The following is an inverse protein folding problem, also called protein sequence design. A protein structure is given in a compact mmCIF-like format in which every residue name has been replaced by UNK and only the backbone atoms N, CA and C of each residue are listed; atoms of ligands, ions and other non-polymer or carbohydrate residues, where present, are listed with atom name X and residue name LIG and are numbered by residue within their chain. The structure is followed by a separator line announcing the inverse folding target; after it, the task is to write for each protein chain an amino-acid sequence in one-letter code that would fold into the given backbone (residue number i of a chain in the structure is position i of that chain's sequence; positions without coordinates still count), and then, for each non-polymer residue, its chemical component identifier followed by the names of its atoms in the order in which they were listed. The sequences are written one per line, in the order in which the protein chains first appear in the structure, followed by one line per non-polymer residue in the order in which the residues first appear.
data_IF_562844716697
#
_entry.id   IF_562844716697
#
_cell.length_a   1.000
_cell.length_b   1.000
_cell.length_c   1.000
_cell.angle_alpha   90.00
_cell.angle_beta   90.00
_cell.angle_gamma   90.00
#
_symmetry.space_group_name_H-M   'P 1'
#
loop_
_entity.id
_entity.type
_entity.pdbx_description
1 polymer ?
#
# COMPACT_ATOMS: atom_id res chain seq x y z
N UNK A 1 36.13 -12.29 -59.56
CA UNK A 1 36.63 -13.87 -59.00
C UNK A 1 35.59 -13.90 -58.42
N UNK A 2 34.07 -14.55 -58.64
CA UNK A 2 33.60 -15.69 -59.13
C UNK A 2 33.20 -16.02 -56.85
N UNK A 3 32.06 -15.93 -56.66
CA UNK A 3 30.78 -17.01 -57.46
C UNK A 3 31.21 -18.53 -56.82
N UNK A 4 30.31 -18.68 -55.42
CA UNK A 4 29.12 -19.93 -55.94
C UNK A 4 28.27 -19.78 -54.86
N UNK A 5 26.84 -19.80 -54.87
CA UNK A 5 25.68 -19.93 -54.42
C UNK A 5 25.44 -21.63 -54.67
N UNK A 6 24.93 -21.92 -53.57
CA UNK A 6 24.47 -23.57 -53.42
C UNK A 6 22.90 -23.59 -53.13
N UNK A 7 22.09 -24.33 -54.05
CA UNK A 7 20.54 -24.34 -53.99
C UNK A 7 20.00 -25.37 -53.56
N UNK A 8 18.95 -25.44 -52.69
CA UNK A 8 17.62 -26.07 -52.45
C UNK A 8 17.76 -27.51 -52.20
N UNK A 9 17.16 -28.11 -51.37
CA UNK A 9 17.05 -29.78 -50.98
C UNK A 9 15.20 -29.48 -50.46
N UNK A 10 14.26 -29.06 -51.27
CA UNK A 10 12.78 -29.76 -50.63
C UNK A 10 12.83 -31.08 -50.69
N UNK A 11 12.58 -32.04 -50.02
CA UNK A 11 11.73 -33.24 -49.67
C UNK A 11 10.72 -33.38 -49.12
N UNK A 12 9.60 -33.39 -50.16
CA UNK A 12 8.00 -33.63 -49.99
C UNK A 12 8.00 -35.03 -49.28
N UNK A 13 7.65 -35.32 -48.14
CA UNK A 13 6.85 -36.81 -47.92
C UNK A 13 5.17 -36.75 -47.47
N UNK A 14 4.75 -37.04 -48.64
CA UNK A 14 3.24 -37.29 -48.39
C UNK A 14 3.33 -38.67 -47.58
N UNK A 15 2.43 -38.55 -46.24
CA UNK A 15 2.25 -39.96 -45.68
C UNK A 15 0.61 -40.01 -45.24
N UNK A 16 0.14 -41.08 -45.82
CA UNK A 16 -1.62 -41.21 -45.59
C UNK A 16 -2.20 -41.39 -44.20
N UNK A 17 -3.25 -40.65 -43.80
CA UNK A 17 -3.92 -41.15 -42.77
C UNK A 17 -4.66 -42.12 -42.51
N UNK A 18 -4.23 -42.86 -41.31
CA UNK A 18 -5.07 -43.76 -40.51
C UNK A 18 -5.73 -43.18 -39.88
N UNK A 19 -6.54 -43.04 -39.60
CA UNK A 19 -7.77 -42.99 -38.51
C UNK A 19 -8.16 -43.87 -37.34
N UNK A 20 -7.83 -44.15 -36.22
CA UNK A 20 -8.61 -45.40 -35.34
C UNK A 20 -9.76 -44.43 -34.51
N UNK A 21 -10.77 -44.80 -35.00
CA UNK A 21 -12.38 -44.21 -34.16
C UNK A 21 -11.89 -44.89 -32.48
N UNK A 22 -12.13 -43.58 -31.89
CA UNK A 22 -11.99 -43.99 -30.32
C UNK A 22 -12.68 -43.28 -29.72
N UNK A 23 -13.82 -44.14 -29.16
CA UNK A 23 -15.17 -43.65 -28.69
C UNK A 23 -14.77 -42.52 -27.71
N UNK A 24 -15.56 -41.98 -27.27
CA UNK A 24 -15.70 -40.49 -26.07
C UNK A 24 -15.33 -41.09 -24.51
N UNK A 25 -14.14 -40.88 -24.20
CA UNK A 25 -14.59 -40.39 -22.93
C UNK A 25 -14.49 -38.92 -22.67
N UNK A 26 -15.59 -38.07 -22.43
CA UNK A 26 -15.33 -36.63 -22.23
C UNK A 26 -14.32 -36.46 -21.15
N UNK A 27 -13.50 -35.43 -21.58
CA UNK A 27 -12.37 -35.16 -20.38
C UNK A 27 -13.16 -34.45 -19.21
N UNK A 28 -13.56 -35.53 -18.29
CA UNK A 28 -14.15 -35.04 -16.89
C UNK A 28 -13.67 -33.53 -16.09
N UNK A 29 -14.93 -32.67 -16.07
CA UNK A 29 -14.37 -31.95 -15.22
C UNK A 29 -13.63 -31.71 -14.07
N UNK A 30 -12.50 -32.09 -14.29
CA UNK A 30 -11.22 -32.02 -13.33
C UNK A 30 -10.58 -30.76 -13.03
N UNK A 31 -10.41 -30.13 -14.08
CA UNK A 31 -9.95 -28.90 -14.04
C UNK A 31 -10.42 -27.49 -13.36
N UNK A 32 -11.85 -27.70 -12.77
CA UNK A 32 -12.51 -27.14 -11.80
C UNK A 32 -12.30 -27.22 -10.44
N UNK A 33 -11.91 -28.20 -10.20
CA UNK A 33 -11.69 -28.22 -8.57
C UNK A 33 -10.05 -27.76 -8.78
N UNK A 34 -9.60 -26.37 -9.22
CA UNK A 34 -8.49 -26.29 -8.55
C UNK A 34 -9.10 -25.82 -7.10
N UNK A 35 -9.02 -26.44 -6.04
CA UNK A 35 -8.66 -26.40 -4.82
C UNK A 35 -8.99 -24.97 -4.76
N UNK A 36 -10.34 -24.70 -4.20
CA UNK A 36 -10.03 -23.07 -3.29
C UNK A 36 -9.57 -23.50 -2.06
N UNK A 37 -8.62 -23.03 -2.23
CA UNK A 37 -7.74 -22.81 -0.84
C UNK A 37 -8.13 -22.17 -0.03
N UNK A 38 -8.50 -22.82 1.25
CA UNK A 38 -9.11 -22.41 2.70
C UNK A 38 -8.32 -21.34 2.76
N UNK A 39 -9.31 -20.18 2.54
CA UNK A 39 -8.56 -18.86 2.92
C UNK A 39 -8.07 -18.59 4.60
N UNK A 40 -7.08 -18.64 5.02
CA UNK A 40 -6.68 -18.01 5.81
C UNK A 40 -7.73 -16.93 6.48
N UNK A 41 -8.20 -16.28 7.42
CA UNK A 41 -8.91 -15.42 8.00
C UNK A 41 -8.62 -14.58 8.95
N UNK A 42 -8.67 -13.13 9.35
CA UNK A 42 -8.14 -12.30 9.88
C UNK A 42 -8.76 -12.91 11.88
N UNK A 43 -8.56 -12.95 12.52
CA UNK A 43 -9.23 -13.03 14.11
C UNK A 43 -9.40 -11.76 14.18
N UNK A 44 -10.91 -11.32 14.93
CA UNK A 44 -11.32 -9.91 15.29
C UNK A 44 -10.25 -10.09 17.18
N UNK A 45 -10.05 -8.97 17.15
CA UNK A 45 -9.90 -8.50 18.42
C UNK A 45 -9.74 -7.44 18.57
N UNK A 46 -9.41 -6.96 20.10
CA UNK A 46 -9.72 -6.01 20.65
C UNK A 46 -8.34 -5.18 20.99
N UNK A 47 -7.89 -4.24 21.53
CA UNK A 47 -6.38 -3.64 21.56
C UNK A 47 -5.86 -4.05 23.43
N UNK A 48 -6.89 -4.43 24.13
CA UNK A 48 -6.06 -5.44 25.51
C UNK A 48 -5.42 -7.21 24.60
N UNK A 49 -5.40 -6.95 23.58
CA UNK A 49 -5.31 -8.46 23.15
C UNK A 49 -3.21 -8.24 22.89
N UNK A 50 -3.10 -7.18 22.62
CA UNK A 50 -1.86 -6.68 21.80
C UNK A 50 -1.35 -5.78 23.10
N UNK A 51 -1.10 -6.32 24.30
CA UNK A 51 -0.47 -5.20 25.31
C UNK A 51 1.02 -5.34 25.11
N UNK A 52 1.15 -7.00 25.01
CA UNK A 52 2.57 -7.41 25.21
C UNK A 52 3.56 -6.91 23.70
N UNK A 53 2.84 -6.21 22.58
CA UNK A 53 3.10 -5.78 21.19
C UNK A 53 2.92 -4.34 21.86
N UNK A 54 2.42 -3.77 22.78
CA UNK A 54 2.48 -2.28 23.13
C UNK A 54 3.56 -2.09 23.87
N UNK A 55 4.20 -2.92 25.22
CA UNK A 55 5.26 -2.68 26.14
C UNK A 55 6.69 -2.99 24.71
N UNK A 56 7.02 -4.34 23.84
CA UNK A 56 8.08 -4.60 23.53
C UNK A 56 8.13 -2.98 22.96
N UNK A 57 6.82 -2.20 21.76
CA UNK A 57 7.18 -0.89 21.20
C UNK A 57 7.49 0.37 22.36
N UNK A 58 6.62 0.03 23.19
CA UNK A 58 6.83 1.33 24.47
C UNK A 58 5.61 1.98 24.31
N UNK A 59 4.64 1.91 22.64
CA UNK A 59 3.64 2.76 23.03
C UNK A 59 2.29 1.59 22.52
N UNK A 60 1.25 2.04 22.85
CA UNK A 60 0.15 1.61 22.42
C UNK A 60 -0.12 1.88 20.72
N UNK A 61 -0.98 1.11 19.85
CA UNK A 61 -1.54 1.25 19.18
C UNK A 61 -3.43 1.59 18.97
N UNK A 62 -4.02 0.88 18.15
CA UNK A 62 -5.96 1.16 17.73
C UNK A 62 -5.74 0.08 17.33
N UNK A 63 -7.46 -0.56 17.40
CA UNK A 63 -7.79 -1.72 16.59
C UNK A 63 -8.19 -0.91 15.42
N UNK A 64 -8.27 -1.31 13.90
CA UNK A 64 -8.59 -0.97 12.84
C UNK A 64 -9.41 -1.97 12.09
N UNK A 65 -10.60 -2.01 11.87
CA UNK A 65 -11.42 -3.01 10.66
C UNK A 65 -11.70 -4.49 11.76
N UNK A 66 -11.70 -3.99 12.95
CA UNK A 66 -11.88 -4.86 13.66
C UNK A 66 -10.68 -6.18 14.10
N UNK A 67 -9.98 -5.71 13.54
CA UNK A 67 -9.01 -7.30 13.25
C UNK A 67 -7.31 -6.45 12.85
N UNK A 68 -7.01 -5.46 12.69
CA UNK A 68 -5.38 -4.85 12.40
C UNK A 68 -5.51 -4.12 14.04
N UNK A 69 -4.30 -4.30 14.87
CA UNK A 69 -3.79 -3.70 15.61
C UNK A 69 -2.92 -1.97 14.94
N UNK A 70 -3.04 -1.43 14.93
CA UNK A 70 -2.40 -0.34 14.20
C UNK A 70 -1.39 0.71 15.35
N UNK A 71 0.07 0.63 15.23
CA UNK A 71 0.71 1.37 15.83
C UNK A 71 1.58 2.56 14.98
N UNK A 72 1.45 3.31 15.70
CA UNK A 72 1.82 5.00 14.72
C UNK A 72 2.93 5.33 14.73
N UNK A 73 3.97 6.12 14.72
CA UNK A 73 4.99 6.30 15.00
C UNK A 73 5.74 7.82 14.54
N UNK A 74 4.77 9.06 14.85
CA UNK A 74 4.99 9.96 13.88
C UNK A 74 6.97 10.42 14.23
N UNK A 75 7.04 11.43 12.97
CA UNK A 75 8.26 12.16 12.73
C UNK A 75 8.22 13.64 12.94
N UNK A 76 8.05 13.26 14.47
CA UNK A 76 7.67 15.16 14.69
C UNK A 76 9.44 15.89 14.97
N UNK A 77 10.15 15.01 15.10
CA UNK A 77 11.88 15.64 14.94
C UNK A 77 12.31 15.73 13.78
N UNK A 78 11.59 15.64 12.78
CA UNK A 78 11.65 15.84 11.15
C UNK A 78 10.58 16.68 10.66
N UNK A 79 10.86 18.09 10.22
CA UNK A 79 9.47 19.04 9.87
C UNK A 79 9.69 18.64 7.83
N UNK A 80 9.36 17.66 7.47
CA UNK A 80 9.31 18.03 5.85
C UNK A 80 8.83 19.35 5.32
N UNK A 81 9.55 19.69 4.08
CA UNK A 81 8.57 20.74 3.50
C UNK A 81 9.18 20.38 1.68
N UNK A 82 8.25 19.85 1.17
CA UNK A 82 8.21 20.32 -0.39
C UNK A 82 7.14 21.46 -0.63
N UNK A 83 7.73 21.89 -1.98
CA UNK A 83 7.30 23.32 -2.48
C UNK A 83 6.58 24.48 -1.47
N UNK A 84 7.01 24.11 -0.61
CA UNK A 84 6.81 25.30 0.47
C UNK A 84 5.73 24.68 1.85
N UNK A 85 5.27 23.76 1.41
CA UNK A 85 4.17 23.03 2.16
C UNK A 85 5.09 22.60 3.40
N UNK A 86 5.12 22.42 4.58
CA UNK A 86 5.51 21.94 5.71
C UNK A 86 4.30 20.38 6.41
N UNK A 87 4.67 19.79 5.98
CA UNK A 87 4.30 18.10 6.43
C UNK A 87 5.06 17.23 7.68
N UNK A 88 4.55 16.75 8.39
CA UNK A 88 4.64 15.45 9.38
C UNK A 88 4.25 14.01 9.03
N UNK A 89 5.52 13.45 8.78
CA UNK A 89 5.15 12.56 8.21
C UNK A 89 5.41 11.41 9.11
N UNK A 90 5.14 10.03 9.04
CA UNK A 90 5.50 8.91 10.59
C UNK A 90 5.71 7.50 9.57
N UNK A 91 6.10 6.84 10.56
CA UNK A 91 6.00 5.74 10.47
C UNK A 91 4.38 4.32 10.99
N UNK A 92 4.56 3.38 10.43
CA UNK A 92 3.39 2.27 11.29
C UNK A 92 3.56 1.22 10.97
N UNK A 93 3.86 0.37 11.96
CA UNK A 93 3.02 -1.04 12.26
C UNK A 93 1.78 -1.84 12.34
N UNK A 94 1.67 -2.48 11.58
CA UNK A 94 -0.04 -3.21 11.37
C UNK A 94 0.15 -4.58 11.72
N UNK A 95 -0.46 -5.04 12.86
CA UNK A 95 -0.54 -6.52 13.20
C UNK A 95 -1.72 -7.01 13.50
N UNK A 96 -2.01 -8.24 12.50
CA UNK A 96 -3.17 -9.15 11.81
C UNK A 96 -2.64 -9.98 12.70
N UNK A 97 -3.24 -10.69 13.43
CA UNK A 97 -3.40 -12.44 13.76
C UNK A 97 -4.58 -13.11 13.13
N UNK A 98 -4.19 -14.69 13.14
CA UNK A 98 -4.60 -15.24 11.98
C UNK A 98 -5.40 -16.57 12.87
N UNK A 99 -6.57 -17.20 12.22
CA UNK A 99 -6.90 -17.90 12.69
C UNK A 99 -6.30 -19.84 12.33
N UNK A 100 -5.29 -19.28 11.80
CA UNK A 100 -4.14 -20.95 11.43
C UNK A 100 -2.79 -20.73 12.93
N UNK A 101 -2.77 -19.52 13.74
CA UNK A 101 -2.00 -19.03 15.09
C UNK A 101 -1.23 -17.91 14.59
N UNK A 102 -1.00 -17.87 13.63
CA UNK A 102 0.46 -17.07 13.02
C UNK A 102 -0.44 -15.43 13.06
N UNK A 103 0.89 -14.41 12.85
CA UNK A 103 0.67 -12.93 13.08
C UNK A 103 1.48 -12.87 11.55
N UNK A 104 0.63 -11.61 10.94
CA UNK A 104 1.57 -11.02 10.01
C UNK A 104 1.87 -9.41 10.68
N UNK A 105 2.80 -9.18 10.52
CA UNK A 105 3.02 -7.56 10.24
C UNK A 105 3.07 -6.88 8.79
N UNK A 106 2.72 -5.74 8.83
CA UNK A 106 2.93 -5.53 7.98
C UNK A 106 3.17 -3.67 7.83
N UNK A 107 4.20 -3.14 7.72
CA UNK A 107 4.50 -1.54 7.91
C UNK A 107 4.81 -0.53 6.67
N UNK A 108 5.43 0.67 7.11
CA UNK A 108 6.23 1.56 6.46
C UNK A 108 7.13 2.64 7.45
N UNK A 109 8.66 2.20 7.71
CA UNK A 109 8.91 3.30 8.15
C UNK A 109 9.50 4.81 7.13
N UNK A 110 9.57 5.85 7.97
CA UNK A 110 9.86 7.12 7.26
C UNK A 110 11.17 7.36 7.34
N UNK A 111 12.20 7.44 6.94
CA UNK A 111 13.64 6.87 7.58
C UNK A 111 14.31 8.65 6.52
N UNK A 112 15.15 9.45 7.14
CA UNK A 112 16.30 9.96 6.33
C UNK A 112 17.28 9.43 5.14
N UNK A 113 18.02 9.41 4.62
CA UNK A 113 18.83 9.13 3.94
C UNK A 113 19.91 7.79 4.80
N UNK A 114 20.44 9.04 5.55
CA UNK A 114 21.66 8.18 6.24
C UNK A 114 21.12 7.44 7.24
N UNK A 115 19.59 7.01 7.64
CA UNK A 115 18.94 6.48 8.17
C UNK A 115 18.45 4.96 7.82
N UNK A 116 18.51 5.19 6.02
CA UNK A 116 17.81 4.06 5.64
C UNK A 116 18.59 3.09 5.63
N UNK A 117 19.99 2.46 5.84
CA UNK A 117 20.56 1.04 5.37
C UNK A 117 20.77 0.98 6.83
N UNK A 118 21.23 1.56 7.71
CA UNK A 118 20.37 1.29 8.85
C UNK A 118 19.17 0.14 9.63
N UNK A 119 18.31 0.96 8.88
CA UNK A 119 16.94 0.64 9.37
C UNK A 119 16.60 -0.21 8.46
N UNK A 120 16.91 -0.44 7.27
CA UNK A 120 17.14 -1.99 6.75
C UNK A 120 17.81 -3.32 7.07
N UNK A 121 18.93 -3.04 7.43
CA UNK A 121 19.95 -4.05 8.22
C UNK A 121 19.23 -4.66 9.38
N UNK A 122 18.76 -3.46 10.28
CA UNK A 122 17.92 -4.12 11.56
C UNK A 122 16.85 -4.77 11.11
N UNK A 123 15.62 -4.54 9.82
CA UNK A 123 14.85 -5.32 9.31
C UNK A 123 14.94 -6.96 9.40
N UNK A 124 16.00 -6.66 8.10
CA UNK A 124 16.43 -8.20 7.91
C UNK A 124 16.83 -9.02 8.85
N UNK A 125 17.82 -8.47 9.71
CA UNK A 125 18.27 -9.20 11.17
C UNK A 125 17.34 -9.62 11.59
N UNK A 126 16.21 -9.01 12.02
CA UNK A 126 14.60 -8.88 12.57
C UNK A 126 13.84 -10.23 11.92
N UNK A 127 14.42 -11.23 10.97
CA UNK A 127 13.63 -11.45 9.90
C UNK A 127 12.67 -10.81 9.34
N UNK A 128 12.70 -9.48 9.13
CA UNK A 128 11.65 -8.77 8.51
C UNK A 128 11.71 -8.80 6.85
N UNK A 129 11.04 -8.61 5.92
CA UNK A 129 11.25 -8.82 4.50
C UNK A 129 10.91 -7.43 4.22
N UNK A 130 11.74 -6.63 3.12
CA UNK A 130 11.43 -5.37 2.65
C UNK A 130 11.19 -5.67 1.15
N UNK A 131 9.79 -5.23 1.03
CA UNK A 131 8.78 -4.83 0.10
C UNK A 131 8.67 -4.14 -0.65
N UNK A 132 9.57 -2.55 -0.42
CA UNK A 132 9.97 -1.70 -1.31
C UNK A 132 10.73 -0.69 -0.53
N UNK A 133 11.50 0.42 -1.73
CA UNK A 133 11.71 1.72 -1.21
C UNK A 133 11.88 2.39 -1.66
N UNK A 134 10.71 3.43 -1.73
CA UNK A 134 10.52 4.73 -2.23
C UNK A 134 10.30 6.35 -1.93
N UNK A 135 10.14 6.92 -2.33
CA UNK A 135 9.64 8.20 -2.07
C UNK A 135 8.20 8.79 -2.31
N UNK A 136 7.51 9.40 -0.84
CA UNK A 136 6.00 9.77 -1.03
C UNK A 136 6.06 11.01 -1.92
N UNK A 137 7.25 11.92 -1.95
CA UNK A 137 7.08 13.99 -2.39
C UNK A 137 7.98 13.49 -3.23
N UNK A 138 7.77 14.59 -4.16
CA UNK A 138 8.81 15.00 -5.06
C UNK A 138 9.94 15.88 -4.28
N UNK A 139 10.53 17.27 -5.17
CA UNK A 139 11.54 17.75 -4.71
C UNK A 139 11.00 18.17 -2.85
N UNK A 140 11.96 17.58 -2.01
CA UNK A 140 11.50 17.64 -0.60
C UNK A 140 13.07 17.94 0.18
N UNK A 141 12.48 18.09 1.47
CA UNK A 141 14.03 18.75 2.35
C UNK A 141 13.49 18.52 3.65
N UNK A 142 14.19 17.80 4.80
CA UNK A 142 15.23 17.07 4.29
C UNK A 142 14.58 16.14 3.21
N UNK A 143 15.98 15.25 2.42
CA UNK A 143 15.42 13.95 1.70
C UNK A 143 14.89 12.92 2.59
N UNK A 144 13.47 12.30 2.23
CA UNK A 144 13.12 11.15 3.14
C UNK A 144 12.34 10.01 2.13
N UNK A 145 12.73 8.37 2.88
CA UNK A 145 12.74 7.54 1.85
C UNK A 145 11.74 6.95 2.66
N UNK A 146 10.69 6.02 2.14
CA UNK A 146 9.80 5.09 2.62
C UNK A 146 10.12 3.72 2.58
N UNK A 147 10.02 2.69 3.74
CA UNK A 147 10.72 1.78 3.44
C UNK A 147 9.24 0.61 3.91
N UNK A 148 8.57 -0.34 3.05
CA UNK A 148 7.86 -1.22 3.39
C UNK A 148 8.11 -2.38 3.30
N UNK A 149 7.78 -3.02 4.60
CA UNK A 149 8.34 -4.09 4.96
C UNK A 149 6.95 -5.43 5.81
N UNK A 150 7.07 -6.77 5.60
CA UNK A 150 6.35 -7.27 6.19
C UNK A 150 6.91 -8.57 6.98
N UNK A 151 6.23 -9.46 7.40
CA UNK A 151 7.33 -10.97 8.15
C UNK A 151 5.57 -11.62 8.98
N UNK A 152 5.84 -12.90 9.26
CA UNK A 152 5.29 -13.68 10.04
C UNK A 152 5.83 -14.51 11.12
N UNK A 153 4.65 -14.30 12.24
CA UNK A 153 5.25 -15.37 13.38
C UNK A 153 4.14 -15.84 14.21
N UNK A 154 4.42 -16.69 15.12
CA UNK A 154 3.67 -17.31 16.31
C UNK A 154 3.75 -16.17 17.06
N UNK A 155 4.73 -16.19 17.82
CA UNK A 155 4.45 -14.81 18.96
C UNK A 155 4.80 -13.41 17.99
N UNK A 156 3.81 -12.70 17.99
CA UNK A 156 3.77 -11.04 17.90
C UNK A 156 4.33 -10.31 18.36
N UNK A 157 4.91 -10.81 19.60
CA UNK A 157 6.43 -9.64 20.66
C UNK A 157 7.29 -10.03 19.77
N UNK A 158 7.59 -11.44 18.65
CA UNK A 158 9.11 -11.14 18.39
C UNK A 158 8.86 -10.45 16.95
N UNK A 159 7.89 -10.01 16.30
CA UNK A 159 7.60 -9.52 15.43
C UNK A 159 7.77 -7.51 15.86
N UNK A 160 7.36 -7.46 17.07
CA UNK A 160 7.21 -6.14 17.39
C UNK A 160 8.38 -5.87 17.78
N UNK A 161 9.57 -6.66 18.48
CA UNK A 161 11.06 -6.45 18.93
C UNK A 161 11.69 -6.46 17.23
N UNK A 162 11.29 -7.19 16.29
CA UNK A 162 11.90 -6.69 15.20
C UNK A 162 11.79 -5.36 14.25
N UNK A 163 10.18 -4.70 14.61
CA UNK A 163 10.42 -3.18 14.38
C UNK A 163 10.78 -2.43 15.34
N UNK A 164 11.19 -2.67 16.55
CA UNK A 164 11.42 -1.35 17.61
C UNK A 164 12.93 -1.33 17.38
N UNK A 165 13.69 -2.77 16.97
CA UNK A 165 15.05 -2.68 16.70
C UNK A 165 15.51 -1.61 15.27
N UNK A 166 14.25 -1.51 14.43
CA UNK A 166 14.70 -1.03 12.92
C UNK A 166 13.81 0.54 12.97
N UNK A 167 13.21 0.46 14.42
CA UNK A 167 12.86 1.94 14.15
C UNK A 167 13.93 2.62 15.41
N UNK A 168 14.56 2.12 16.00
CA UNK A 168 15.84 2.06 16.96
C UNK A 168 17.63 2.59 15.97
N UNK A 169 17.46 2.41 14.90
CA UNK A 169 18.02 3.05 14.07
C UNK A 169 17.77 3.98 13.37
N UNK A 170 16.98 5.15 13.55
CA UNK A 170 16.26 6.13 13.25
C UNK A 170 15.76 7.04 14.26
N UNK A 171 15.81 8.60 14.06
CA UNK A 171 15.88 9.64 15.44
C UNK A 171 14.13 9.27 15.46
N UNK A 172 13.55 8.54 15.57
CA UNK A 172 12.27 8.23 15.57
C UNK A 172 11.67 8.31 17.03
N UNK A 173 10.41 9.58 17.24
CA UNK A 173 10.15 10.15 18.78
C UNK A 173 10.16 8.81 19.45
N UNK A 174 10.29 8.68 20.77
CA UNK A 174 9.82 7.41 21.20
C UNK A 174 7.96 7.77 21.73
N UNK A 175 7.77 9.03 22.23
CA UNK A 175 6.91 9.58 22.79
C UNK A 175 5.74 10.16 21.92
N UNK A 176 4.57 9.95 21.74
CA UNK A 176 3.46 10.29 20.73
C UNK A 176 2.89 11.92 20.66
N UNK A 177 3.24 12.42 19.41
CA UNK A 177 2.43 14.08 19.46
C UNK A 177 1.51 13.83 20.47
N UNK A 178 1.54 15.04 20.89
CA UNK A 178 0.00 15.85 21.17
C UNK A 178 -1.00 15.78 20.52
N UNK A 179 -2.47 14.72 21.04
CA UNK A 179 -3.34 15.27 20.61
C UNK A 179 -4.04 16.84 19.87
N UNK A 180 -3.87 16.67 18.78
CA UNK A 180 -4.47 18.50 18.02
C UNK A 180 -5.18 18.33 16.98
N UNK A 181 -6.68 19.04 16.90
CA UNK A 181 -7.26 18.67 15.70
C UNK A 181 -7.36 20.21 15.55
N UNK A 182 -6.70 20.89 15.04
CA UNK A 182 -7.06 22.09 14.46
C UNK A 182 -8.35 22.40 13.23
N UNK A 183 -8.52 23.59 13.25
CA UNK A 183 -9.97 23.13 12.35
C UNK A 183 -8.80 23.95 10.56
N UNK A 184 -9.56 23.10 10.20
CA UNK A 184 -9.43 23.38 8.65
C UNK A 184 -10.15 24.41 7.77
N UNK A 185 -9.84 25.29 7.01
CA UNK A 185 -10.54 26.30 6.44
C UNK A 185 -10.94 25.67 4.70
N UNK A 186 -10.53 24.57 4.57
CA UNK A 186 -11.06 23.80 3.55
C UNK A 186 -12.53 23.74 3.21
N UNK A 187 -13.18 23.73 2.17
CA UNK A 187 -14.15 23.35 2.31
C UNK A 187 -14.74 21.86 1.92
N UNK A 188 -14.67 21.53 3.08
CA UNK A 188 -14.85 19.91 3.66
C UNK A 188 -15.80 19.37 3.06
N UNK A 189 -17.42 19.91 2.79
CA UNK A 189 -18.63 19.39 2.41
C UNK A 189 -18.33 19.37 0.62
N UNK A 190 -17.66 20.42 -0.04
CA UNK A 190 -17.84 20.31 -1.19
C UNK A 190 -16.66 19.17 -1.72
N UNK A 191 -15.51 19.24 -1.56
CA UNK A 191 -14.70 17.94 -1.30
C UNK A 191 -15.37 16.22 -1.27
N UNK A 192 -15.92 16.64 0.14
CA UNK A 192 -17.19 15.21 0.23
C UNK A 192 -17.65 15.03 -0.40
N UNK A 193 -18.52 15.67 -1.16
CA UNK A 193 -19.49 15.98 -2.56
C UNK A 193 -18.92 15.10 -4.17
N UNK A 194 -17.32 15.83 -4.19
CA UNK A 194 -16.88 15.58 -5.33
C UNK A 194 -16.41 14.29 -5.21
N UNK A 195 -16.22 14.14 -4.40
CA UNK A 195 -15.06 12.79 -3.80
C UNK A 195 -16.43 11.86 -3.74
N UNK A 196 -17.32 11.82 -3.77
CA UNK A 196 -18.56 10.61 -2.94
C UNK A 196 -18.24 9.67 -1.76
N UNK A 197 -17.38 10.52 -0.97
CA UNK A 197 -17.05 9.97 0.71
C UNK A 197 -16.95 11.32 1.51
N UNK A 198 -17.17 10.70 2.47
CA UNK A 198 -16.82 11.19 3.82
C UNK A 198 -15.23 10.86 4.36
N UNK A 199 -14.79 12.13 4.51
CA UNK A 199 -13.62 12.46 5.09
C UNK A 199 -13.64 12.22 6.45
N UNK A 200 -12.17 12.03 7.37
CA UNK A 200 -11.84 12.23 9.27
C UNK A 200 -10.69 13.58 8.86
N UNK A 201 -11.31 14.43 9.83
CA UNK A 201 -10.12 15.17 10.02
C UNK A 201 -9.14 14.42 11.34
N UNK A 202 -8.11 14.57 10.59
CA UNK A 202 -6.69 13.95 11.41
C UNK A 202 -5.73 15.04 11.35
N UNK A 203 -5.98 15.48 12.71
CA UNK A 203 -4.86 16.92 13.22
C UNK A 203 -4.70 17.65 11.98
N UNK A 204 -5.95 18.17 11.39
CA UNK A 204 -6.13 19.52 10.52
C UNK A 204 -5.94 18.88 9.17
N UNK A 205 -5.62 17.78 9.04
CA UNK A 205 -5.48 17.35 7.60
C UNK A 205 -6.75 16.34 7.54
N UNK A 206 -7.74 17.01 6.23
CA UNK A 206 -8.68 16.26 5.91
C UNK A 206 -8.81 15.30 5.28
N UNK A 207 -8.50 13.10 5.21
CA UNK A 207 -8.10 12.36 5.25
C UNK A 207 -9.29 11.51 4.41
N UNK A 208 -9.24 10.79 3.31
CA UNK A 208 -10.18 9.93 2.76
C UNK A 208 -9.56 8.65 2.29
N UNK A 209 -10.15 7.64 2.71
CA UNK A 209 -9.77 6.13 2.63
C UNK A 209 -10.71 5.37 1.39
N UNK A 210 -10.22 4.55 0.61
CA UNK A 210 -10.90 3.80 -0.14
C UNK A 210 -10.78 2.51 -0.41
N UNK A 211 -11.59 1.37 0.13
CA UNK A 211 -11.01 -0.11 0.12
C UNK A 211 -11.12 -0.42 -0.88
N UNK A 212 -10.52 -1.53 -1.54
CA UNK A 212 -10.15 -2.30 -3.03
C UNK A 212 -11.55 -3.35 -2.39
N UNK A 213 -12.33 -3.61 -3.39
CA UNK A 213 -13.43 -4.61 -3.55
C UNK A 213 -12.99 -6.19 -3.66
N UNK A 214 -12.08 -6.10 -4.46
CA UNK A 214 -11.23 -7.82 -4.15
C UNK A 214 -10.84 -8.13 -2.35
N UNK A 215 -11.06 -8.97 -2.31
CA UNK A 215 -10.25 -9.62 -1.58
C UNK A 215 -8.89 -9.58 -1.44
N UNK A 216 -8.02 -9.22 -1.28
CA UNK A 216 -6.65 -9.11 -1.22
C UNK A 216 -5.67 -10.49 -0.35
N UNK A 217 -5.00 -11.59 -0.76
CA UNK A 217 -4.56 -12.44 0.07
C UNK A 217 -3.27 -12.19 -0.30
N UNK A 218 -2.36 -12.59 0.93
CA UNK A 218 -0.95 -12.75 1.10
C UNK A 218 -0.70 -14.23 1.35
N UNK A 219 -0.16 -15.36 0.99
CA UNK A 219 -0.03 -16.69 1.04
C UNK A 219 -1.11 -17.34 1.46
N UNK A 220 -2.27 -16.99 0.94
CA UNK A 220 -4.10 -17.44 1.11
C UNK A 220 -4.19 -16.63 2.65
N UNK A 221 -3.30 -15.77 3.39
CA UNK A 221 -4.33 -15.06 4.16
C UNK A 221 -4.68 -13.73 3.91
N UNK A 222 -5.82 -13.66 4.08
CA UNK A 222 -6.29 -12.56 3.87
C UNK A 222 -5.88 -11.37 4.40
N UNK A 223 -5.93 -10.04 3.91
CA UNK A 223 -4.78 -8.78 3.89
C UNK A 223 -6.14 -8.21 4.38
N UNK A 224 -6.54 -7.52 5.61
CA UNK A 224 -7.78 -6.49 5.80
C UNK A 224 -7.29 -5.08 5.41
N UNK A 225 -8.24 -3.92 4.79
CA UNK A 225 -7.68 -2.58 4.15
C UNK A 225 -6.47 -2.14 4.82
N UNK A 226 -6.56 -1.97 6.71
CA UNK A 226 -6.21 -1.44 7.45
C UNK A 226 -4.17 -2.18 7.30
N UNK A 227 -4.01 -3.03 6.37
CA UNK A 227 -2.48 -3.16 7.07
C UNK A 227 -2.03 -2.53 6.02
N UNK A 228 -2.60 -1.40 4.96
CA UNK A 228 -1.77 -0.11 4.07
C UNK A 228 -2.53 -0.99 2.48
N UNK A 229 -3.28 -2.02 1.99
CA UNK A 229 -3.91 -2.49 0.87
C UNK A 229 -5.36 -1.43 0.93
N UNK A 230 -5.35 -0.02 0.52
CA UNK A 230 -6.08 0.95 0.61
C UNK A 230 -5.71 1.78 -0.49
N UNK A 231 -6.42 2.71 -1.01
CA UNK A 231 -6.47 4.18 -1.46
C UNK A 231 -6.40 4.93 -0.56
N UNK A 232 -5.15 5.90 -0.28
CA UNK A 232 -5.54 7.12 0.85
C UNK A 232 -5.17 8.59 0.22
N UNK A 233 -6.21 9.11 0.32
CA UNK A 233 -6.30 10.97 0.16
C UNK A 233 -6.09 11.33 1.41
N UNK A 234 -5.07 12.46 1.35
CA UNK A 234 -4.91 13.54 2.31
C UNK A 234 -4.63 15.24 1.71
N UNK A 235 -5.89 16.00 1.94
CA UNK A 235 -6.28 17.29 1.85
C UNK A 235 -5.05 17.66 3.04
N UNK A 236 -4.41 19.10 2.56
CA UNK A 236 -3.14 19.46 3.83
C UNK A 236 -3.39 20.81 3.67
N UNK A 237 -4.69 21.62 4.41
CA UNK A 237 -4.39 23.11 4.30
C UNK A 237 -3.16 23.89 3.88
N UNK A 238 -3.35 24.82 2.93
CA UNK A 238 -2.27 25.91 2.36
C UNK A 238 -2.79 27.07 2.73
N UNK A 239 -3.69 27.67 3.05
CA UNK A 239 -4.72 28.46 3.33
C UNK A 239 -5.75 28.90 1.94
N UNK A 240 -6.56 30.07 2.24
CA UNK A 240 -7.38 30.26 1.06
C UNK A 240 -7.98 29.37 0.41
N UNK A 241 -8.99 28.25 1.10
CA UNK A 241 -9.45 27.24 0.90
C UNK A 241 -8.74 26.06 -0.38
N UNK A 242 -7.43 26.20 -1.07
CA UNK A 242 -6.24 26.02 -1.05
C UNK A 242 -5.74 24.37 -0.73
N UNK A 243 -5.46 23.37 -0.74
CA UNK A 243 -4.91 22.46 -0.18
C UNK A 243 -3.69 21.55 -0.93
N UNK A 244 -3.00 21.11 -0.22
CA UNK A 244 -1.81 20.45 -0.97
C UNK A 244 -2.25 18.92 -0.91
N UNK A 245 -2.68 18.41 -1.81
CA UNK A 245 -2.62 16.87 -2.06
C UNK A 245 -1.34 15.82 -2.03
N UNK A 246 -1.53 14.74 -1.24
CA UNK A 246 -0.51 13.62 -1.00
C UNK A 246 -1.68 12.45 -1.21
N UNK A 247 -0.98 11.07 -1.13
CA UNK A 247 -1.69 10.07 -1.20
C UNK A 247 -1.34 9.21 -2.31
N UNK A 248 -2.17 7.47 -1.83
CA UNK A 248 -1.67 6.56 -2.59
C UNK A 248 -2.62 5.73 -2.90
N UNK A 249 -2.41 5.36 -4.46
CA UNK A 249 -3.05 4.48 -5.16
C UNK A 249 -3.23 3.15 -5.27
N UNK A 250 -3.60 2.39 -4.70
CA UNK A 250 -4.08 0.84 -4.88
C UNK A 250 -4.66 0.74 -5.74
N UNK A 251 -3.74 0.20 -7.24
CA UNK A 251 -4.27 -0.38 -8.34
C UNK A 251 -4.13 -2.07 -8.78
N UNK A 252 -4.97 -2.61 -9.27
CA UNK A 252 -4.58 -3.95 -9.93
C UNK A 252 -3.61 -3.37 -11.13
N UNK A 253 -2.95 -4.24 -12.21
CA UNK A 253 -2.20 -4.29 -13.13
C UNK A 253 -3.06 -3.53 -14.23
N UNK A 254 -3.79 -4.00 -14.70
CA UNK A 254 -5.11 -3.36 -15.34
C UNK A 254 -5.49 -1.91 -15.52
N UNK A 255 -5.72 -1.01 -14.03
CA UNK A 255 -5.56 -0.21 -13.61
C UNK A 255 -4.41 1.23 -13.75
N UNK A 256 -3.82 0.72 -13.78
CA UNK A 256 -1.97 1.60 -13.62
C UNK A 256 -2.31 2.51 -14.64
N UNK A 257 -2.52 2.39 -15.50
CA UNK A 257 -2.17 3.29 -16.57
C UNK A 257 -3.72 4.51 -16.69
N UNK A 258 -5.02 4.03 -16.28
CA UNK A 258 -5.78 4.56 -16.57
C UNK A 258 -6.01 5.86 -15.39
N UNK A 259 -5.05 5.39 -14.21
CA UNK A 259 -5.07 5.77 -13.05
C UNK A 259 -4.16 7.55 -13.19
N UNK A 260 -2.82 6.87 -13.44
CA UNK A 260 -2.07 8.14 -14.20
C UNK A 260 -2.29 8.45 -14.95
N UNK A 261 -3.03 8.24 -15.83
CA UNK A 261 -3.39 9.30 -16.69
C UNK A 261 -4.51 9.98 -16.39
N UNK A 262 -5.37 9.49 -15.58
CA UNK A 262 -6.20 10.60 -14.84
C UNK A 262 -6.28 11.42 -14.06
N UNK A 263 -4.95 11.19 -13.38
CA UNK A 263 -3.83 12.49 -12.76
C UNK A 263 -3.56 13.12 -13.28
N UNK A 264 -2.85 12.78 -14.83
CA UNK A 264 -1.95 13.62 -15.14
C UNK A 264 -2.47 14.97 -15.89
N UNK A 265 -3.96 14.21 -16.47
CA UNK A 265 -5.46 14.93 -17.42
C UNK A 265 -5.50 16.12 -15.59
N UNK A 266 -5.81 15.93 -15.05
CA UNK A 266 -6.13 16.79 -13.84
C UNK A 266 -5.23 17.72 -12.91
N UNK A 267 -3.59 17.69 -13.66
CA UNK A 267 -3.14 18.62 -12.96
C UNK A 267 -2.33 17.83 -11.84
N UNK A 268 -2.56 16.66 -11.60
CA UNK A 268 -1.68 16.08 -10.61
C UNK A 268 -0.87 15.54 -10.74
N UNK A 269 0.68 15.62 -10.55
CA UNK A 269 1.82 15.00 -10.41
C UNK A 269 1.70 13.97 -10.27
N UNK A 270 2.43 12.74 -10.28
CA UNK A 270 2.60 11.57 -10.29
C UNK A 270 3.67 11.28 -9.42
N UNK A 271 4.29 11.07 -8.40
CA UNK A 271 5.72 10.82 -7.94
C UNK A 271 6.43 9.57 -7.68
N UNK A 272 5.68 8.40 -7.57
CA UNK A 272 6.43 7.27 -7.87
C UNK A 272 5.33 6.11 -7.86
N UNK A 273 5.66 4.83 -8.54
CA UNK A 273 4.64 3.66 -8.82
C UNK A 273 6.18 2.76 -8.13
N UNK A 274 4.75 1.86 -7.45
CA UNK A 274 5.40 0.55 -6.62
C UNK A 274 4.94 -0.32 -6.13
N UNK A 275 5.50 -0.87 -5.38
CA UNK A 275 4.59 -2.19 -4.60
C UNK A 275 4.18 -2.18 -2.83
N UNK A 276 3.49 -2.50 -2.22
CA UNK A 276 3.37 -2.69 -0.60
C UNK A 276 3.93 -3.97 -0.63
N UNK A 277 3.44 -5.01 -1.25
CA UNK A 277 3.73 -6.43 -1.35
C UNK A 277 4.43 -7.38 -1.88
N UNK A 278 5.27 -8.23 -1.86
CA UNK A 278 5.88 -9.53 -2.52
C UNK A 278 4.69 -10.13 -3.93
N UNK A 279 4.21 -10.83 -2.68
CA UNK A 279 3.36 -11.99 -3.36
C UNK A 279 1.88 -11.79 -2.96
N UNK A 280 1.09 -10.83 -2.44
CA UNK A 280 -0.24 -10.60 -2.48
C UNK A 280 -0.71 -10.63 -3.96
N UNK A 281 -2.02 -11.66 -3.60
CA UNK A 281 -2.87 -11.99 -4.97
C UNK A 281 -4.60 -11.66 -4.38
N UNK A 282 -4.52 -10.19 -5.33
CA UNK A 282 -4.05 -10.42 -6.99
C UNK A 282 -3.37 -9.33 -6.59
N UNK A 283 -2.13 -9.23 -7.06
CA UNK A 283 -0.78 -7.95 -7.39
C UNK A 283 -1.42 -6.73 -7.16
N UNK A 284 -1.42 -6.11 -6.37
CA UNK A 284 -1.45 -4.66 -6.70
C UNK A 284 -0.02 -3.87 -6.50
N UNK A 285 -0.59 -2.57 -7.29
CA UNK A 285 0.56 -1.37 -7.67
C UNK A 285 0.59 -0.23 -6.46
N UNK A 286 1.12 0.76 -5.93
CA UNK A 286 0.50 1.79 -5.53
C UNK A 286 0.94 3.06 -6.16
N UNK A 287 0.68 4.36 -6.36
CA UNK A 287 0.81 5.28 -6.67
C UNK A 287 1.13 6.63 -5.97
N UNK A 288 2.04 6.93 -5.75
CA UNK A 288 2.30 8.18 -5.00
C UNK A 288 1.71 9.75 -5.65
N UNK A 289 1.37 10.33 -5.50
CA UNK A 289 0.71 11.67 -5.74
C UNK A 289 0.74 13.25 -5.47
N UNK A 290 0.93 14.52 -5.88
CA UNK A 290 1.04 15.64 -5.47
C UNK A 290 0.63 16.22 -6.18
N UNK A 291 -0.01 17.71 -5.84
CA UNK A 291 -0.34 18.69 -6.37
C UNK A 291 -0.47 19.77 -5.35
N UNK A 292 -0.72 21.25 -5.70
CA UNK A 292 -1.47 22.12 -4.55
C UNK A 292 -1.92 22.89 -5.56
N UNK A 293 -3.57 23.35 -5.04
CA UNK A 293 -4.96 23.98 -5.45
C UNK A 293 -6.07 23.68 -5.25
N UNK A 294 -6.83 24.83 -5.29
CA UNK A 294 -8.38 24.99 -5.36
C UNK A 294 -8.82 23.22 -4.39
N UNK A 295 -9.07 23.11 -3.08
CA UNK A 295 -9.13 21.72 -3.05
C UNK A 295 -10.24 21.22 -3.69
N UNK A 296 -11.48 22.14 -4.30
CA UNK A 296 -12.54 21.37 -4.74
C UNK A 296 -12.23 20.69 -5.76
N UNK A 297 -11.51 21.63 -6.54
CA UNK A 297 -11.10 21.62 -7.84
C UNK A 297 -10.17 20.16 -8.10
N UNK A 298 -8.96 19.67 -6.99
CA UNK A 298 -8.34 19.07 -6.42
C UNK A 298 -9.35 17.41 -6.38
N UNK A 299 -10.34 17.78 -5.59
CA UNK A 299 -11.36 16.03 -5.24
C UNK A 299 -11.48 15.66 -6.50
N UNK A 300 -12.46 16.97 -7.70
CA UNK A 300 -12.80 16.81 -8.76
C UNK A 300 -11.84 15.75 -9.78
N UNK A 301 -10.74 16.31 -9.39
CA UNK A 301 -9.71 15.69 -10.74
C UNK A 301 -9.29 14.17 -9.63
N UNK A 302 -9.24 14.34 -8.53
CA UNK A 302 -8.96 12.46 -8.00
C UNK A 302 -10.20 12.17 -8.04
N UNK A 303 -11.57 11.88 -8.21
CA UNK A 303 -12.16 11.50 -8.67
C UNK A 303 -12.46 10.71 -10.09
N UNK A 304 -11.71 11.76 -10.57
CA UNK A 304 -11.51 11.06 -11.97
C UNK A 304 -10.33 9.77 -11.94
N UNK A 305 -9.83 9.59 -11.48
CA UNK A 305 -8.88 8.71 -10.66
C UNK A 305 -9.61 7.82 -10.00
N UNK A 306 -9.76 7.94 -9.22
CA UNK A 306 -10.76 6.91 -8.72
C UNK A 306 -11.75 6.03 -8.81
N UNK A 307 -12.58 6.39 -10.01
CA UNK A 307 -13.46 6.11 -11.22
C UNK A 307 -12.89 5.11 -12.10
N UNK A 308 -10.85 5.17 -12.31
CA UNK A 308 -10.60 4.07 -12.78
C UNK A 308 -10.01 3.05 -12.34
N UNK A 309 -10.27 3.41 -10.74
CA UNK A 309 -10.48 1.64 -9.90
C UNK A 309 -11.62 1.33 -9.43
N UNK A 310 -11.15 -0.35 -9.16
CA UNK A 310 -12.36 -0.79 -8.61
C UNK A 310 -12.35 -0.73 -6.90
N UNK A 311 -12.61 0.34 -6.28
CA UNK A 311 -12.35 0.70 -5.15
C UNK A 311 -13.79 0.94 -4.34
N UNK A 312 -14.37 1.63 -3.10
CA UNK A 312 -15.04 1.66 -2.73
C UNK A 312 -15.20 2.72 -1.49
N UNK A 313 -15.55 3.60 -0.84
CA UNK A 313 -15.10 4.62 0.29
C UNK A 313 -14.81 3.72 1.14
N UNK A 314 -14.43 3.50 2.15
CA UNK A 314 -14.28 3.25 3.35
C UNK A 314 -15.51 4.21 4.43
N UNK A 315 -15.98 3.13 5.14
CA UNK A 315 -17.64 3.54 6.07
C UNK A 315 -17.40 4.40 7.24
#
# INVERSE_FOLDING_TARGET
MDARLNPSRRRLLTAAAVAPVLAGTAPGTAAAAAARRQRVLPVPTAEADWSRVADVLGRSGTVEDGAVYRVRFARQDLPVTTYGVTLFLGSYAAFTRYDDGHTLVMGSLAVTEPELQPAIDALNTGGLELSAVHKHLLAHEPAMWWTHFHGHAEDPAALARSVKAALAATTTPSTPPAASQPRTDLDTAAIEHELNARGVNDSGIHRFTFNRRETITDHGRVLPPATGMTTLISFYPVGARRAAVNGDFAMTAGEVQNVLAALRRGGINVVELHNHGLTEEPRLFFAHFWAIDDGVILARALRAALDATNTTPAG
#
